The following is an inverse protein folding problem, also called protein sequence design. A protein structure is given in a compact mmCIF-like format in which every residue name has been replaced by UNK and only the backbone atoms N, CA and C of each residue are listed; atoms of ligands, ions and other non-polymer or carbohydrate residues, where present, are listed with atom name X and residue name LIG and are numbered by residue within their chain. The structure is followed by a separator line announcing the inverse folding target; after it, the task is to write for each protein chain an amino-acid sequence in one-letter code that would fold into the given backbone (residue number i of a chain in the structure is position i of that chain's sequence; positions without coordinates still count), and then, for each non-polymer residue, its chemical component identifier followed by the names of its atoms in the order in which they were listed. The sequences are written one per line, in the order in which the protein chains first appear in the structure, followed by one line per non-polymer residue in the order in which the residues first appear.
data_IF_794815415241
#
_entry.id   IF_794815415241
#
_cell.length_a   1.000
_cell.length_b   1.000
_cell.length_c   1.000
_cell.angle_alpha   90.00
_cell.angle_beta   90.00
_cell.angle_gamma   90.00
#
_symmetry.space_group_name_H-M   'P 1'
#
loop_
_entity.id
_entity.type
_entity.pdbx_description
1 polymer ?
#
# COMPACT_ATOMS: atom_id res chain seq x y z
N UNK A 1 26.07 -12.16 -1.14
CA UNK A 1 25.02 -12.07 -2.33
C UNK A 1 23.33 -12.51 -1.80
N UNK A 2 23.54 -13.21 -0.53
CA UNK A 2 21.98 -13.53 -0.06
C UNK A 2 20.97 -12.55 0.42
N UNK A 3 21.45 -11.20 0.86
CA UNK A 3 21.24 -9.92 1.16
C UNK A 3 20.56 -9.29 0.32
N UNK A 4 20.99 -9.21 -0.90
CA UNK A 4 20.30 -8.79 -2.14
C UNK A 4 19.43 -9.61 -2.65
N UNK A 5 19.37 -10.87 -2.37
CA UNK A 5 18.32 -12.35 -3.32
C UNK A 5 16.89 -11.87 -2.05
N UNK A 6 17.35 -11.53 -0.84
CA UNK A 6 15.98 -11.24 0.20
C UNK A 6 15.54 -9.92 0.03
N UNK A 7 16.16 -8.79 -0.51
CA UNK A 7 15.75 -7.75 -0.65
C UNK A 7 14.99 -7.65 -1.93
N UNK A 8 15.31 -8.07 -2.66
CA UNK A 8 14.22 -8.19 -3.61
C UNK A 8 13.07 -9.20 -3.97
N UNK A 9 13.11 -10.20 -3.01
CA UNK A 9 11.94 -11.21 -2.91
C UNK A 9 11.21 -9.86 -1.84
N UNK A 10 11.35 -9.47 -0.77
CA UNK A 10 10.72 -8.24 0.30
C UNK A 10 9.86 -7.36 -0.73
N UNK A 11 10.73 -6.85 -1.58
CA UNK A 11 9.77 -5.88 -2.44
C UNK A 11 8.91 -6.43 -3.22
N UNK A 12 8.65 -7.36 -3.20
CA UNK A 12 7.01 -8.29 -3.95
C UNK A 12 6.25 -8.47 -3.29
N UNK A 13 6.42 -8.73 -1.84
CA UNK A 13 5.72 -8.73 -0.93
C UNK A 13 4.92 -7.52 -0.62
N UNK A 14 5.71 -6.11 -0.84
CA UNK A 14 5.77 -4.79 -0.01
C UNK A 14 4.49 -3.88 -1.00
N UNK A 15 4.63 -4.31 -2.65
CA UNK A 15 4.00 -3.94 -3.23
C UNK A 15 2.22 -5.12 -3.05
N UNK A 16 2.50 -6.21 -2.97
CA UNK A 16 1.11 -6.96 -3.56
C UNK A 16 -0.15 -6.34 -1.63
N UNK A 17 1.05 -6.20 -0.98
CA UNK A 17 0.65 -5.30 0.37
C UNK A 17 -0.18 -4.12 0.17
N UNK A 18 0.92 -3.59 -0.72
CA UNK A 18 -0.40 -2.07 -0.69
C UNK A 18 -1.54 -2.21 -1.79
N UNK A 19 -1.33 -3.14 -2.80
CA UNK A 19 -2.49 -3.38 -3.39
C UNK A 19 -3.72 -3.66 -2.83
N UNK A 20 -3.39 -4.44 -1.51
CA UNK A 20 -4.48 -5.36 -0.57
C UNK A 20 -5.45 -3.82 0.37
N UNK A 21 -4.11 -3.35 0.69
CA UNK A 21 -4.84 -2.26 1.49
C UNK A 21 -5.73 -0.96 0.53
N UNK A 22 -4.89 -0.86 -0.31
CA UNK A 22 -5.69 -0.01 -1.33
C UNK A 22 -6.84 -0.43 -1.93
N UNK A 23 -7.22 -1.61 -2.17
CA UNK A 23 -8.67 -1.87 -2.52
C UNK A 23 -9.73 -2.83 -1.04
N UNK A 24 -8.86 -2.75 0.31
CA UNK A 24 -9.93 -2.77 1.31
C UNK A 24 -10.29 -1.47 1.64
N UNK A 25 -9.45 -0.07 1.30
CA UNK A 25 -9.93 1.37 1.05
C UNK A 25 -10.88 1.58 0.44
N UNK A 26 -10.87 1.09 -0.79
CA UNK A 26 -12.05 1.05 -1.90
C UNK A 26 -13.19 0.43 -1.47
N UNK A 27 -13.22 -0.67 -0.62
CA UNK A 27 -14.27 -1.21 -0.50
C UNK A 27 -14.80 -0.51 0.67
N UNK A 28 -14.03 0.10 1.35
CA UNK A 28 -14.41 0.72 2.67
C UNK A 28 -14.66 0.17 3.99
N UNK A 29 -13.47 -0.97 3.69
CA UNK A 29 -13.10 -1.80 4.49
C UNK A 29 -12.20 -1.79 6.07
N UNK A 30 -11.30 -0.57 5.37
CA UNK A 30 -10.31 -0.05 6.00
C UNK A 30 -10.13 1.99 5.55
N UNK A 31 -9.62 2.68 6.40
CA UNK A 31 -8.77 3.56 6.43
C UNK A 31 -7.70 3.94 6.09
N UNK A 32 -7.41 5.17 5.30
CA UNK A 32 -5.98 5.29 4.74
C UNK A 32 -4.90 5.31 6.14
N UNK A 33 -5.59 5.86 7.18
CA UNK A 33 -5.20 5.72 8.67
C UNK A 33 -4.78 4.76 9.70
N UNK A 34 -4.94 3.33 9.08
CA UNK A 34 -4.85 2.48 9.21
C UNK A 34 -3.98 1.59 8.79
N UNK A 35 -3.35 2.40 7.53
CA UNK A 35 -2.10 1.62 6.57
C UNK A 35 -1.14 1.96 7.27
N UNK A 36 0.02 1.00 7.43
CA UNK A 36 1.53 0.90 8.17
C UNK A 36 2.16 1.91 7.53
N UNK A 37 3.22 2.72 8.24
CA UNK A 37 4.07 3.94 7.76
C UNK A 37 4.76 3.63 6.43
N UNK A 38 5.46 2.02 6.38
CA UNK A 38 6.68 1.65 5.62
C UNK A 38 5.77 1.46 4.27
N UNK A 39 4.36 1.22 4.13
CA UNK A 39 3.58 1.12 2.67
C UNK A 39 2.85 2.15 2.44
N UNK A 40 2.34 3.25 3.61
CA UNK A 40 1.42 4.29 3.16
C UNK A 40 2.24 5.04 1.44
N UNK A 41 3.08 4.88 1.21
CA UNK A 41 3.54 5.80 -0.03
C UNK A 41 3.26 5.21 -0.87
N UNK A 42 3.34 3.91 -0.90
CA UNK A 42 2.67 2.87 -2.12
C UNK A 42 1.33 2.36 -2.16
N UNK A 43 0.95 2.49 -0.72
CA UNK A 43 -0.89 2.61 -1.06
C UNK A 43 -1.62 3.66 -1.78
N UNK A 44 -0.48 5.02 -1.07
CA UNK A 44 -0.77 6.38 -2.16
C UNK A 44 -1.04 6.50 -3.64
N UNK A 45 0.23 5.78 -3.69
CA UNK A 45 -0.13 5.60 -5.15
C UNK A 45 -0.36 4.88 -5.73
N UNK A 46 -0.80 4.22 -5.16
CA UNK A 46 -1.61 2.98 -6.13
C UNK A 46 -3.33 3.50 -6.03
N UNK A 47 -3.66 3.98 -5.16
CA UNK A 47 -5.02 4.65 -4.69
C UNK A 47 -5.18 6.01 -5.82
N UNK A 48 -3.93 6.65 -6.00
CA UNK A 48 -4.08 7.73 -7.02
C UNK A 48 -4.32 7.01 -8.45
N UNK A 49 -3.77 6.00 -8.45
CA UNK A 49 -3.60 5.12 -10.14
C UNK A 49 -4.97 4.28 -10.43
N UNK A 50 -5.75 4.55 -9.26
CA UNK A 50 -6.57 4.02 -8.94
C UNK A 50 -7.91 4.99 -9.16
N UNK A 51 -7.83 6.02 -9.17
CA UNK A 51 -8.62 7.09 -9.39
C UNK A 51 -9.48 7.78 -7.80
N UNK A 52 -8.97 7.07 -6.69
CA UNK A 52 -9.36 7.25 -5.65
C UNK A 52 -8.35 8.05 -4.63
N UNK A 53 -7.71 9.05 -5.06
CA UNK A 53 -7.10 9.84 -3.66
C UNK A 53 -8.04 10.15 -3.08
N UNK A 54 -9.73 10.62 -2.99
CA UNK A 54 -10.33 11.17 -2.14
C UNK A 54 -10.09 10.42 -0.63
N UNK A 55 -10.16 9.48 -1.12
CA UNK A 55 -9.91 8.26 0.45
C UNK A 55 -8.88 8.20 1.19
N UNK A 56 -7.65 9.13 0.39
CA UNK A 56 -6.45 9.40 1.33
C UNK A 56 -6.90 10.21 2.87
N UNK A 57 -7.47 9.83 3.52
CA UNK A 57 -7.70 11.04 4.83
C UNK A 57 -7.20 10.17 6.00
N UNK A 58 -6.07 11.14 6.47
CA UNK A 58 -5.40 10.80 8.19
C UNK A 58 -6.02 10.68 9.36
N UNK A 59 -7.41 10.91 9.30
CA UNK A 59 -8.24 11.34 10.12
C UNK A 59 -8.01 9.69 11.25
#
# INVERSE_FOLDING_TARGET
MLRLLLFLLLRKEVETMAIIYATLIVKGKKTYAQVPEKIKPQVKQVLIDLECEDLITEE
#
